data_IF_023856702663
#
_entry.id   IF_023856702663
#
_cell.length_a   1.000
_cell.length_b   1.000
_cell.length_c   1.000
_cell.angle_alpha   90.00
_cell.angle_beta   90.00
_cell.angle_gamma   90.00
#
_symmetry.space_group_name_H-M   'P 1'
#
loop_
_entity.id
_entity.type
_entity.pdbx_description
1 polymer ?
2 non-polymer ?
3 non-polymer ?
4 non-polymer ?
5 water ?
#
# COMPACT_ATOMS: atom_id res chain seq x y z
N UNK A 1 21.96 -2.15 -10.46
CA UNK A 1 20.98 -3.01 -9.85
C UNK A 1 20.93 -2.70 -8.36
N UNK A 2 20.97 -1.41 -8.02
CA UNK A 2 20.90 -1.03 -6.61
C UNK A 2 19.55 -0.38 -6.43
N UNK A 3 18.76 -0.89 -5.52
CA UNK A 3 17.43 -0.35 -5.38
C UNK A 3 17.26 0.20 -4.04
N UNK A 4 16.44 1.23 -3.93
CA UNK A 4 16.09 1.76 -2.63
C UNK A 4 14.55 1.65 -2.46
N UNK A 5 14.06 1.04 -1.37
CA UNK A 5 12.61 0.91 -1.15
C UNK A 5 12.23 1.67 0.09
N UNK A 6 11.43 2.74 -0.07
CA UNK A 6 11.02 3.50 1.12
C UNK A 6 9.84 2.80 1.71
N UNK A 7 9.69 2.89 3.02
CA UNK A 7 8.56 2.27 3.70
C UNK A 7 8.57 0.75 3.64
N UNK A 8 9.75 0.21 3.41
CA UNK A 8 9.89 -1.22 3.31
C UNK A 8 9.76 -2.00 4.61
N UNK A 9 9.49 -1.39 5.75
CA UNK A 9 9.24 -2.15 6.97
C UNK A 9 7.77 -2.09 7.27
N UNK A 10 6.96 -1.50 6.36
CA UNK A 10 5.48 -1.46 6.52
C UNK A 10 4.82 -2.72 5.93
N UNK A 11 3.50 -2.73 5.79
CA UNK A 11 2.84 -3.90 5.25
C UNK A 11 3.15 -4.29 3.81
N UNK A 12 2.83 -3.37 2.89
CA UNK A 12 3.05 -3.70 1.50
C UNK A 12 4.51 -3.69 1.13
N UNK A 13 5.22 -2.72 1.69
CA UNK A 13 6.64 -2.55 1.39
C UNK A 13 7.46 -3.78 1.74
N UNK A 14 7.19 -4.31 2.94
CA UNK A 14 7.91 -5.50 3.39
C UNK A 14 7.63 -6.74 2.51
N UNK A 15 6.39 -6.86 2.06
CA UNK A 15 6.07 -7.94 1.16
C UNK A 15 6.84 -7.78 -0.15
N UNK A 16 6.92 -6.56 -0.67
CA UNK A 16 7.68 -6.37 -1.90
C UNK A 16 9.14 -6.76 -1.70
N UNK A 17 9.69 -6.33 -0.56
CA UNK A 17 11.10 -6.65 -0.24
C UNK A 17 11.34 -8.16 -0.06
N UNK A 18 10.50 -8.83 0.70
CA UNK A 18 10.68 -10.24 0.90
C UNK A 18 10.58 -10.96 -0.44
N UNK A 19 9.62 -10.57 -1.27
CA UNK A 19 9.47 -11.21 -2.59
C UNK A 19 10.65 -10.93 -3.52
N UNK A 20 11.08 -9.69 -3.60
CA UNK A 20 12.19 -9.35 -4.46
C UNK A 20 13.41 -10.17 -4.10
N UNK A 21 13.70 -10.23 -2.80
CA UNK A 21 14.87 -10.95 -2.34
C UNK A 21 14.68 -12.41 -2.51
N UNK A 22 13.44 -12.83 -2.55
CA UNK A 22 13.21 -14.25 -2.75
C UNK A 22 13.42 -14.63 -4.22
N UNK A 23 13.45 -13.62 -5.11
CA UNK A 23 13.65 -13.89 -6.53
C UNK A 23 12.35 -14.05 -7.32
N UNK A 24 11.24 -13.57 -6.75
CA UNK A 24 9.96 -13.67 -7.42
C UNK A 24 9.82 -12.74 -8.62
N UNK A 25 10.72 -11.74 -8.73
CA UNK A 25 10.73 -10.77 -9.81
C UNK A 25 12.01 -10.87 -10.62
N UNK A 26 12.08 -11.92 -11.41
CA UNK A 26 13.25 -12.18 -12.25
C UNK A 26 13.67 -11.01 -13.13
N UNK A 27 12.67 -10.23 -13.56
CA UNK A 27 12.94 -9.06 -14.37
C UNK A 27 13.43 -7.85 -13.60
N UNK A 28 13.41 -7.91 -12.28
CA UNK A 28 13.94 -6.79 -11.52
C UNK A 28 15.18 -7.32 -10.81
N UNK A 29 16.35 -7.16 -11.38
CA UNK A 29 17.47 -7.74 -10.68
C UNK A 29 17.93 -6.92 -9.47
N UNK A 30 18.04 -7.63 -8.36
CA UNK A 30 18.43 -6.98 -7.14
C UNK A 30 19.77 -7.43 -6.61
N UNK A 31 20.70 -6.54 -6.80
CA UNK A 31 22.04 -6.80 -6.33
C UNK A 31 22.22 -6.27 -4.93
N UNK A 32 21.55 -5.18 -4.69
CA UNK A 32 21.55 -4.54 -3.41
C UNK A 32 20.25 -3.81 -3.22
N UNK A 33 19.66 -4.07 -2.06
CA UNK A 33 18.40 -3.45 -1.72
C UNK A 33 18.57 -2.67 -0.44
N UNK A 34 18.26 -1.40 -0.47
CA UNK A 34 18.33 -0.58 0.71
C UNK A 34 16.90 -0.32 1.10
N UNK A 35 16.59 -0.49 2.35
CA UNK A 35 15.24 -0.18 2.79
C UNK A 35 15.39 1.04 3.69
N UNK A 36 14.62 2.09 3.42
CA UNK A 36 14.59 3.29 4.22
C UNK A 36 13.23 3.36 4.91
N UNK A 37 13.20 3.31 6.26
CA UNK A 37 11.91 3.36 6.92
C UNK A 37 12.06 4.08 8.24
N UNK A 38 11.14 4.98 8.60
CA UNK A 38 11.31 5.73 9.82
C UNK A 38 10.75 5.05 11.04
N UNK A 39 10.16 3.85 10.87
CA UNK A 39 9.58 3.05 11.91
C UNK A 39 8.60 3.82 12.73
N UNK A 40 7.52 4.28 12.09
CA UNK A 40 6.42 4.95 12.82
C UNK A 40 5.63 3.83 13.53
N UNK A 41 4.48 4.12 14.12
CA UNK A 41 3.70 3.06 14.77
C UNK A 41 3.48 1.89 13.78
N UNK A 42 3.49 2.17 12.45
CA UNK A 42 3.22 1.16 11.41
C UNK A 42 4.42 0.39 10.89
N UNK A 43 5.64 0.85 11.14
CA UNK A 43 6.77 0.11 10.62
C UNK A 43 7.19 -0.91 11.63
N UNK A 44 7.64 -2.05 11.14
CA UNK A 44 7.99 -3.07 12.12
C UNK A 44 9.17 -3.88 11.65
N UNK A 45 10.26 -3.87 12.42
CA UNK A 45 11.45 -4.63 12.02
C UNK A 45 11.14 -6.11 11.84
N UNK A 46 10.17 -6.60 12.59
CA UNK A 46 9.86 -8.00 12.42
C UNK A 46 9.31 -8.35 11.03
N UNK A 47 8.77 -7.38 10.27
CA UNK A 47 8.27 -7.66 8.90
C UNK A 47 9.38 -8.07 7.96
N UNK A 48 10.61 -7.71 8.32
CA UNK A 48 11.75 -8.06 7.51
C UNK A 48 12.59 -9.15 8.12
N UNK A 49 12.16 -9.73 9.23
CA UNK A 49 12.95 -10.78 9.88
C UNK A 49 13.28 -12.00 9.02
N UNK A 50 12.34 -12.38 8.18
CA UNK A 50 12.58 -13.50 7.30
C UNK A 50 13.71 -13.28 6.33
N UNK A 51 14.16 -12.03 6.16
CA UNK A 51 15.23 -11.73 5.23
C UNK A 51 16.39 -10.97 5.84
N UNK A 52 16.43 -10.78 7.15
CA UNK A 52 17.54 -10.01 7.71
C UNK A 52 18.94 -10.62 7.53
N UNK A 53 18.99 -11.92 7.23
CA UNK A 53 20.23 -12.64 7.00
C UNK A 53 20.75 -12.37 5.60
N UNK A 54 19.91 -11.78 4.78
CA UNK A 54 20.31 -11.50 3.42
C UNK A 54 21.34 -10.41 3.38
N UNK A 55 22.49 -10.79 2.84
CA UNK A 55 23.61 -9.93 2.66
C UNK A 55 23.33 -8.74 1.70
N UNK A 56 22.34 -8.87 0.82
CA UNK A 56 22.02 -7.85 -0.15
C UNK A 56 21.16 -6.74 0.38
N UNK A 57 20.67 -6.99 1.58
CA UNK A 57 19.78 -6.07 2.24
C UNK A 57 20.45 -5.13 3.21
N UNK A 58 20.21 -3.85 3.08
CA UNK A 58 20.70 -2.85 4.00
C UNK A 58 19.45 -2.13 4.50
N UNK A 59 19.27 -2.16 5.81
CA UNK A 59 18.17 -1.48 6.47
C UNK A 59 18.60 -0.12 7.05
N UNK A 60 17.91 0.96 6.67
CA UNK A 60 18.23 2.27 7.15
C UNK A 60 17.04 2.80 7.93
N UNK A 61 17.23 3.07 9.23
CA UNK A 61 16.19 3.62 10.06
C UNK A 61 16.32 5.14 9.87
N UNK A 62 15.43 5.73 9.09
CA UNK A 62 15.52 7.15 8.78
C UNK A 62 14.28 7.63 8.03
N UNK A 63 14.26 8.93 7.77
CA UNK A 63 13.07 9.52 7.23
C UNK A 63 13.18 10.04 5.80
N UNK A 64 12.10 9.92 5.00
CA UNK A 64 12.13 10.42 3.61
C UNK A 64 12.24 11.95 3.62
N UNK A 65 11.93 12.54 4.76
CA UNK A 65 12.01 14.00 4.86
C UNK A 65 13.41 14.52 5.12
N UNK A 66 14.32 13.59 5.37
CA UNK A 66 15.70 13.94 5.69
C UNK A 66 16.59 14.06 4.42
N UNK A 67 16.67 15.24 3.89
CA UNK A 67 17.44 15.40 2.66
C UNK A 67 18.89 15.05 2.76
N UNK A 68 19.46 15.27 3.96
CA UNK A 68 20.87 14.99 4.30
C UNK A 68 21.12 13.50 4.07
N UNK A 69 20.32 12.73 4.77
CA UNK A 69 20.40 11.28 4.69
C UNK A 69 20.22 10.74 3.26
N UNK A 70 19.18 11.22 2.58
CA UNK A 70 18.92 10.75 1.23
C UNK A 70 20.00 11.07 0.25
N UNK A 71 20.57 12.28 0.38
CA UNK A 71 21.63 12.66 -0.55
C UNK A 71 22.75 11.62 -0.47
N UNK A 72 22.98 11.05 0.70
CA UNK A 72 24.02 10.06 0.79
C UNK A 72 23.50 8.66 0.45
N UNK A 73 22.38 8.25 1.00
CA UNK A 73 21.92 6.90 0.70
C UNK A 73 21.56 6.68 -0.79
N UNK A 74 21.20 7.75 -1.52
CA UNK A 74 20.84 7.57 -2.91
C UNK A 74 22.02 7.52 -3.90
N UNK A 75 23.25 7.64 -3.38
CA UNK A 75 24.43 7.62 -4.29
C UNK A 75 24.58 6.29 -5.01
N UNK A 76 24.54 6.30 -6.35
CA UNK A 76 24.63 5.03 -7.08
C UNK A 76 23.30 4.24 -7.19
N UNK A 77 22.21 4.74 -6.56
CA UNK A 77 20.92 4.06 -6.63
C UNK A 77 20.34 4.19 -8.03
N UNK A 78 19.95 3.09 -8.58
CA UNK A 78 19.34 3.10 -9.93
C UNK A 78 17.82 3.30 -10.01
N UNK A 79 17.14 2.83 -8.97
CA UNK A 79 15.70 2.93 -8.94
C UNK A 79 15.22 3.00 -7.52
N UNK A 80 14.09 3.67 -7.32
CA UNK A 80 13.42 3.76 -6.02
C UNK A 80 11.97 3.26 -6.19
N UNK A 81 11.46 2.50 -5.21
CA UNK A 81 10.07 2.10 -5.14
C UNK A 81 9.63 2.75 -3.86
N UNK A 82 8.71 3.67 -4.00
CA UNK A 82 8.29 4.49 -2.88
C UNK A 82 6.96 4.13 -2.21
N UNK A 83 7.03 3.40 -1.11
CA UNK A 83 5.87 3.02 -0.33
C UNK A 83 5.67 3.87 0.92
N UNK A 84 6.69 4.57 1.38
CA UNK A 84 6.58 5.31 2.66
C UNK A 84 5.43 6.30 2.68
N UNK A 85 4.58 6.25 3.70
CA UNK A 85 3.44 7.16 3.79
C UNK A 85 2.66 6.95 5.08
N UNK A 86 1.87 7.92 5.46
CA UNK A 86 0.88 7.76 6.53
C UNK A 86 -0.32 7.14 5.75
N UNK A 87 -0.82 5.98 6.17
CA UNK A 87 -1.80 5.30 5.30
C UNK A 87 -3.20 5.07 5.84
N UNK A 88 -3.48 5.52 7.06
CA UNK A 88 -4.80 5.21 7.55
C UNK A 88 -5.80 6.39 7.51
N UNK A 89 -6.94 6.18 6.81
CA UNK A 89 -7.95 7.22 6.72
C UNK A 89 -8.43 7.79 8.06
N UNK A 90 -8.74 6.90 9.02
CA UNK A 90 -9.19 7.35 10.35
C UNK A 90 -8.18 8.26 11.05
N UNK A 91 -6.89 7.92 10.92
CA UNK A 91 -5.85 8.75 11.54
C UNK A 91 -5.86 10.10 10.89
N UNK A 92 -6.07 10.10 9.55
CA UNK A 92 -6.05 11.34 8.81
C UNK A 92 -7.20 12.24 9.22
N UNK A 93 -8.34 11.64 9.58
CA UNK A 93 -9.44 12.51 9.98
C UNK A 93 -9.18 13.08 11.38
N UNK A 94 -8.56 12.27 12.24
CA UNK A 94 -8.24 12.69 13.60
C UNK A 94 -7.07 13.67 13.68
N UNK A 95 -6.07 13.49 12.80
CA UNK A 95 -4.89 14.36 12.83
C UNK A 95 -4.27 14.46 11.45
N UNK A 96 -4.83 15.36 10.65
CA UNK A 96 -4.40 15.50 9.27
C UNK A 96 -3.00 15.98 8.95
N UNK A 97 -2.42 16.82 9.78
CA UNK A 97 -1.15 17.38 9.36
C UNK A 97 -0.03 16.45 8.96
N UNK A 98 0.17 15.41 9.74
CA UNK A 98 1.23 14.44 9.46
C UNK A 98 1.09 13.83 8.05
N UNK A 99 -0.16 13.81 7.52
CA UNK A 99 -0.39 13.28 6.15
C UNK A 99 0.23 14.23 5.13
N UNK A 100 0.02 15.53 5.28
CA UNK A 100 0.66 16.44 4.31
C UNK A 100 2.18 16.34 4.45
N UNK A 101 2.59 16.34 5.72
CA UNK A 101 4.01 16.28 5.98
C UNK A 101 4.74 15.10 5.37
N UNK A 102 4.30 13.86 5.66
CA UNK A 102 5.00 12.72 5.11
C UNK A 102 4.71 12.48 3.63
N UNK A 103 3.42 12.60 3.31
CA UNK A 103 2.97 12.23 1.98
C UNK A 103 3.33 13.22 0.94
N UNK A 104 3.08 14.49 1.20
CA UNK A 104 3.37 15.47 0.15
C UNK A 104 4.79 16.01 0.25
N UNK A 105 5.13 16.57 1.41
CA UNK A 105 6.47 17.08 1.54
C UNK A 105 7.53 15.97 1.46
N UNK A 106 7.27 14.80 2.06
CA UNK A 106 8.25 13.71 2.02
C UNK A 106 8.48 13.26 0.59
N UNK A 107 7.39 13.15 -0.18
CA UNK A 107 7.54 12.79 -1.58
C UNK A 107 8.36 13.83 -2.31
N UNK A 108 8.11 15.15 -2.05
CA UNK A 108 8.87 16.21 -2.73
C UNK A 108 10.36 16.10 -2.43
N UNK A 109 10.64 15.90 -1.16
CA UNK A 109 12.04 15.75 -0.76
C UNK A 109 12.71 14.57 -1.47
N UNK A 110 12.07 13.42 -1.42
CA UNK A 110 12.59 12.21 -2.01
C UNK A 110 12.84 12.42 -3.50
N UNK A 111 11.89 13.01 -4.23
CA UNK A 111 12.09 13.17 -5.66
C UNK A 111 13.16 14.20 -5.98
N UNK A 112 13.23 15.27 -5.19
CA UNK A 112 14.29 16.22 -5.44
C UNK A 112 15.63 15.53 -5.25
N UNK A 113 15.73 14.78 -4.20
CA UNK A 113 16.98 14.09 -3.97
C UNK A 113 17.26 13.10 -5.08
N UNK A 114 16.23 12.48 -5.63
CA UNK A 114 16.43 11.53 -6.72
C UNK A 114 17.00 12.21 -7.95
N UNK A 115 16.50 13.41 -8.25
CA UNK A 115 17.01 14.21 -9.34
C UNK A 115 18.47 14.60 -9.03
N UNK A 116 18.74 15.01 -7.82
CA UNK A 116 20.13 15.38 -7.52
C UNK A 116 21.10 14.23 -7.56
N UNK A 117 20.63 13.01 -7.33
CA UNK A 117 21.48 11.82 -7.30
C UNK A 117 21.50 11.06 -8.61
N UNK A 118 20.81 11.63 -9.59
CA UNK A 118 20.75 10.98 -10.88
C UNK A 118 20.05 9.62 -10.87
N UNK A 119 19.05 9.40 -10.00
CA UNK A 119 18.35 8.10 -9.97
C UNK A 119 17.63 7.83 -11.26
N UNK A 120 17.75 6.62 -11.79
CA UNK A 120 17.16 6.26 -13.07
C UNK A 120 15.64 6.29 -13.20
N UNK A 121 14.96 5.67 -12.26
CA UNK A 121 13.51 5.65 -12.36
C UNK A 121 12.94 5.46 -11.00
N UNK A 122 11.70 5.88 -10.85
CA UNK A 122 11.06 5.77 -9.57
C UNK A 122 9.65 5.30 -9.80
N UNK A 123 9.14 4.45 -8.87
CA UNK A 123 7.77 4.01 -8.90
C UNK A 123 7.10 4.61 -7.69
N UNK A 124 6.13 5.48 -7.90
CA UNK A 124 5.44 6.12 -6.80
C UNK A 124 4.16 5.36 -6.54
N UNK A 125 4.06 4.72 -5.37
CA UNK A 125 2.91 3.87 -5.01
C UNK A 125 1.73 4.65 -4.44
N UNK A 126 0.64 4.65 -5.16
CA UNK A 126 -0.52 5.42 -4.76
C UNK A 126 -1.80 4.58 -4.60
N UNK A 127 -2.95 5.27 -4.50
CA UNK A 127 -4.21 4.62 -4.18
C UNK A 127 -5.42 5.08 -4.97
N UNK A 128 -6.38 4.15 -5.05
CA UNK A 128 -7.69 4.42 -5.68
C UNK A 128 -8.46 5.52 -4.95
N UNK A 129 -8.14 5.78 -3.68
CA UNK A 129 -8.95 6.78 -2.97
C UNK A 129 -8.85 8.20 -3.54
N UNK A 130 -7.80 8.45 -4.37
CA UNK A 130 -7.65 9.77 -4.95
C UNK A 130 -8.84 10.18 -5.83
N UNK A 131 -9.58 9.17 -6.29
CA UNK A 131 -10.71 9.43 -7.20
C UNK A 131 -12.05 9.75 -6.53
N UNK A 132 -12.12 9.67 -5.20
CA UNK A 132 -13.34 9.99 -4.48
C UNK A 132 -14.21 8.76 -4.31
N UNK A 133 -15.45 8.80 -4.82
CA UNK A 133 -16.41 7.69 -4.72
C UNK A 133 -17.10 7.52 -6.07
N UNK A 134 -17.48 6.29 -6.39
CA UNK A 134 -18.09 6.01 -7.66
C UNK A 134 -19.24 5.03 -7.50
N UNK A 135 -20.44 5.50 -7.81
CA UNK A 135 -21.66 4.71 -7.62
C UNK A 135 -21.79 3.44 -8.45
N UNK A 136 -21.46 3.65 -9.73
CA UNK A 136 -21.53 2.62 -10.77
C UNK A 136 -20.33 2.76 -11.70
N UNK A 137 -19.84 1.58 -12.10
CA UNK A 137 -18.70 1.54 -12.98
C UNK A 137 -17.39 1.56 -12.18
N UNK A 138 -16.29 1.75 -12.95
CA UNK A 138 -14.93 1.71 -12.47
C UNK A 138 -14.12 2.86 -13.01
N UNK A 139 -13.15 3.32 -12.24
CA UNK A 139 -12.35 4.42 -12.69
C UNK A 139 -11.23 4.00 -13.59
N UNK A 140 -10.84 4.86 -14.53
CA UNK A 140 -9.70 4.59 -15.40
C UNK A 140 -8.61 5.58 -15.03
N UNK A 141 -7.45 5.42 -15.65
CA UNK A 141 -6.30 6.27 -15.37
C UNK A 141 -6.55 7.73 -15.69
N UNK A 142 -7.62 8.01 -16.42
CA UNK A 142 -7.93 9.39 -16.73
C UNK A 142 -9.01 9.92 -15.80
N UNK A 143 -9.48 9.15 -14.83
CA UNK A 143 -10.51 9.65 -13.97
C UNK A 143 -9.94 10.85 -13.22
N UNK A 144 -10.81 11.77 -12.84
CA UNK A 144 -10.38 12.95 -12.15
C UNK A 144 -10.12 12.75 -10.67
N UNK A 145 -9.23 13.60 -10.15
CA UNK A 145 -8.86 13.57 -8.73
C UNK A 145 -9.91 14.31 -7.92
N UNK A 146 -10.59 13.58 -7.06
CA UNK A 146 -11.65 14.16 -6.27
C UNK A 146 -11.59 13.54 -4.90
N UNK A 147 -10.43 13.68 -4.27
CA UNK A 147 -10.25 13.09 -2.94
C UNK A 147 -11.20 13.66 -1.91
N UNK A 148 -11.68 12.81 -0.98
CA UNK A 148 -12.64 13.25 0.04
C UNK A 148 -12.07 13.37 1.43
N UNK A 149 -11.06 12.57 1.73
CA UNK A 149 -10.45 12.56 3.07
C UNK A 149 -9.07 13.19 3.04
N UNK A 150 -8.55 13.58 4.18
CA UNK A 150 -7.21 14.19 4.19
C UNK A 150 -6.18 13.20 3.69
N UNK A 151 -6.37 11.93 4.01
CA UNK A 151 -5.42 10.94 3.54
C UNK A 151 -5.46 10.95 2.00
N UNK A 152 -6.64 10.86 1.40
CA UNK A 152 -6.71 10.82 -0.05
C UNK A 152 -6.17 12.07 -0.68
N UNK A 153 -6.41 13.23 -0.07
CA UNK A 153 -5.93 14.51 -0.61
C UNK A 153 -4.42 14.59 -0.55
N UNK A 154 -3.82 13.97 0.46
CA UNK A 154 -2.35 13.97 0.60
C UNK A 154 -1.72 13.04 -0.42
N UNK A 155 -2.38 11.89 -0.66
CA UNK A 155 -1.87 10.98 -1.68
C UNK A 155 -2.06 11.62 -3.06
N UNK A 156 -3.16 12.29 -3.35
CA UNK A 156 -3.30 12.94 -4.65
C UNK A 156 -2.29 14.05 -4.83
N UNK A 157 -2.06 14.85 -3.77
CA UNK A 157 -1.04 15.90 -3.84
C UNK A 157 0.31 15.28 -4.16
N UNK A 158 0.64 14.13 -3.58
CA UNK A 158 1.95 13.54 -3.84
C UNK A 158 2.03 13.05 -5.28
N UNK A 159 0.91 12.61 -5.87
CA UNK A 159 0.89 12.17 -7.27
C UNK A 159 1.13 13.38 -8.18
N UNK A 160 0.64 14.56 -7.77
CA UNK A 160 0.83 15.77 -8.59
C UNK A 160 2.28 16.21 -8.57
N UNK A 161 2.91 16.07 -7.39
CA UNK A 161 4.33 16.37 -7.22
C UNK A 161 5.10 15.44 -8.15
N UNK A 162 4.74 14.16 -8.20
CA UNK A 162 5.44 13.23 -9.09
C UNK A 162 5.34 13.69 -10.54
N UNK A 163 4.12 14.08 -10.98
CA UNK A 163 3.93 14.54 -12.34
C UNK A 163 4.82 15.71 -12.64
N UNK A 164 4.85 16.70 -11.73
CA UNK A 164 5.71 17.88 -11.96
C UNK A 164 7.18 17.53 -12.08
N UNK A 165 7.69 16.56 -11.30
CA UNK A 165 9.11 16.15 -11.36
C UNK A 165 9.40 15.54 -12.69
N UNK A 166 8.42 14.83 -13.24
CA UNK A 166 8.62 14.26 -14.58
C UNK A 166 8.56 15.38 -15.63
N UNK A 167 7.56 16.26 -15.56
CA UNK A 167 7.40 17.31 -16.57
C UNK A 167 8.48 18.37 -16.55
N UNK A 168 8.94 18.81 -15.36
CA UNK A 168 9.92 19.86 -15.26
C UNK A 168 11.35 19.39 -15.36
N UNK A 169 11.70 18.32 -14.65
CA UNK A 169 13.11 17.89 -14.60
C UNK A 169 13.41 16.67 -15.43
N UNK A 170 12.41 16.07 -15.99
CA UNK A 170 12.66 14.90 -16.78
C UNK A 170 12.81 13.65 -15.95
N UNK A 171 12.42 13.64 -14.66
CA UNK A 171 12.57 12.42 -13.84
C UNK A 171 11.68 11.26 -14.33
N UNK A 172 12.23 10.04 -14.55
CA UNK A 172 11.38 8.96 -14.99
C UNK A 172 10.61 8.41 -13.77
N UNK A 173 9.42 8.96 -13.54
CA UNK A 173 8.62 8.49 -12.44
C UNK A 173 7.33 7.91 -13.01
N UNK A 174 6.95 6.74 -12.50
CA UNK A 174 5.75 6.00 -12.85
C UNK A 174 4.87 5.92 -11.60
N UNK A 175 3.55 6.08 -11.76
CA UNK A 175 2.63 6.06 -10.65
C UNK A 175 1.75 4.82 -10.71
N UNK A 176 1.56 4.15 -9.58
CA UNK A 176 0.63 3.01 -9.57
C UNK A 176 -0.51 3.36 -8.61
N UNK A 177 -1.72 2.85 -8.91
CA UNK A 177 -2.84 3.07 -8.02
C UNK A 177 -3.51 1.74 -7.83
N UNK A 178 -3.82 1.39 -6.57
CA UNK A 178 -4.43 0.10 -6.30
C UNK A 178 -5.60 0.20 -5.35
N UNK A 179 -6.39 -0.87 -5.26
CA UNK A 179 -7.54 -0.96 -4.35
C UNK A 179 -7.05 -1.49 -3.02
N UNK A 180 -7.95 -1.82 -2.11
CA UNK A 180 -7.57 -2.29 -0.78
C UNK A 180 -6.81 -3.59 -0.85
N UNK A 181 -5.69 -3.60 -0.12
CA UNK A 181 -4.87 -4.78 -0.03
C UNK A 181 -5.17 -5.51 1.28
N UNK A 182 -4.89 -6.81 1.25
CA UNK A 182 -5.01 -7.65 2.43
C UNK A 182 -3.91 -8.71 2.38
N UNK A 183 -3.60 -9.33 3.53
CA UNK A 183 -2.57 -10.35 3.55
C UNK A 183 -1.80 -10.33 4.90
N UNK A 184 -0.83 -11.25 5.03
CA UNK A 184 0.00 -11.30 6.22
C UNK A 184 0.77 -10.01 6.46
N UNK A 185 0.93 -9.65 7.72
CA UNK A 185 1.67 -8.51 8.19
C UNK A 185 0.94 -7.21 8.04
N UNK A 186 -0.34 -7.26 7.83
CA UNK A 186 -1.07 -6.03 7.77
C UNK A 186 -1.35 -5.53 9.18
N UNK A 187 -1.14 -4.27 9.44
CA UNK A 187 -1.37 -3.75 10.78
C UNK A 187 -2.81 -3.91 11.17
N UNK A 188 -3.06 -4.27 12.45
CA UNK A 188 -4.41 -4.52 12.95
C UNK A 188 -5.35 -3.34 13.11
N UNK A 189 -4.99 -2.18 12.62
CA UNK A 189 -5.95 -1.07 12.64
C UNK A 189 -6.81 -1.11 11.39
N UNK A 190 -6.36 -1.86 10.36
CA UNK A 190 -7.07 -1.99 9.07
C UNK A 190 -8.22 -3.00 9.23
N UNK A 191 -9.30 -2.78 8.48
CA UNK A 191 -10.51 -3.61 8.60
C UNK A 191 -10.32 -5.09 8.80
N UNK A 192 -9.73 -5.78 7.81
CA UNK A 192 -9.64 -7.25 7.97
C UNK A 192 -8.86 -7.72 9.19
N UNK A 193 -7.61 -7.30 9.38
CA UNK A 193 -6.86 -7.74 10.56
C UNK A 193 -7.50 -7.24 11.84
N UNK A 194 -8.17 -6.08 11.78
CA UNK A 194 -8.86 -5.62 12.98
C UNK A 194 -9.99 -6.55 13.33
N UNK A 195 -10.78 -6.93 12.34
CA UNK A 195 -11.88 -7.78 12.66
C UNK A 195 -11.41 -9.18 12.99
N UNK A 196 -10.50 -9.74 12.23
CA UNK A 196 -10.02 -11.06 12.56
C UNK A 196 -9.45 -11.11 13.97
N UNK A 197 -8.55 -10.21 14.32
CA UNK A 197 -7.96 -10.21 15.65
C UNK A 197 -8.93 -9.88 16.77
N UNK A 198 -9.94 -9.03 16.53
CA UNK A 198 -10.94 -8.81 17.55
C UNK A 198 -11.63 -10.16 17.86
N UNK A 199 -11.98 -10.87 16.81
CA UNK A 199 -12.65 -12.14 16.99
C UNK A 199 -11.79 -13.08 17.75
N UNK A 200 -10.52 -13.18 17.37
CA UNK A 200 -9.62 -14.07 18.10
C UNK A 200 -9.49 -13.64 19.55
N UNK A 201 -9.79 -12.37 19.83
CA UNK A 201 -9.67 -11.94 21.21
C UNK A 201 -10.98 -11.99 21.92
N UNK A 202 -11.92 -12.56 21.23
CA UNK A 202 -13.28 -12.70 21.70
C UNK A 202 -13.99 -11.36 21.81
N UNK A 203 -13.69 -10.40 20.95
CA UNK A 203 -14.33 -9.09 21.05
C UNK A 203 -15.41 -8.89 19.99
N UNK A 204 -15.90 -7.65 19.89
CA UNK A 204 -16.94 -7.31 18.91
C UNK A 204 -16.33 -6.58 17.72
N UNK A 205 -17.13 -6.43 16.68
CA UNK A 205 -16.62 -5.78 15.50
C UNK A 205 -17.36 -4.49 15.21
N UNK A 206 -16.61 -3.41 15.18
CA UNK A 206 -17.19 -2.10 14.94
C UNK A 206 -17.48 -1.83 13.49
N UNK A 207 -18.68 -2.14 13.04
CA UNK A 207 -18.98 -1.92 11.65
C UNK A 207 -19.56 -0.53 11.42
N UNK A 208 -18.88 0.31 10.66
CA UNK A 208 -19.36 1.68 10.48
C UNK A 208 -20.70 1.77 9.82
N UNK A 209 -21.54 2.66 10.36
CA UNK A 209 -22.86 2.89 9.79
C UNK A 209 -23.61 1.59 9.54
N UNK A 210 -24.07 1.42 8.31
CA UNK A 210 -24.80 0.25 7.84
C UNK A 210 -23.93 -0.82 7.20
N UNK A 211 -22.65 -0.55 6.95
CA UNK A 211 -21.81 -1.56 6.31
C UNK A 211 -22.07 -1.67 4.83
N UNK A 212 -22.76 -0.69 4.24
CA UNK A 212 -23.04 -0.78 2.80
C UNK A 212 -21.91 -0.34 1.93
N UNK A 213 -20.92 0.35 2.50
CA UNK A 213 -19.78 0.80 1.70
C UNK A 213 -19.10 -0.34 0.96
N UNK A 214 -18.62 -0.05 -0.23
CA UNK A 214 -18.01 -1.06 -1.08
C UNK A 214 -16.54 -0.82 -1.33
N UNK A 215 -15.76 -1.91 -1.22
CA UNK A 215 -14.34 -1.82 -1.48
C UNK A 215 -13.96 -2.99 -2.36
N UNK A 216 -12.88 -2.87 -3.13
CA UNK A 216 -12.37 -3.95 -3.95
C UNK A 216 -11.14 -4.45 -3.20
N UNK A 217 -10.92 -5.74 -3.18
CA UNK A 217 -9.82 -6.30 -2.41
C UNK A 217 -8.89 -7.09 -3.25
N UNK A 218 -7.62 -6.85 -3.04
CA UNK A 218 -6.57 -7.58 -3.75
C UNK A 218 -5.53 -8.07 -2.75
N UNK A 219 -5.01 -9.26 -2.96
CA UNK A 219 -3.98 -9.78 -2.10
C UNK A 219 -2.70 -8.98 -2.40
N UNK A 220 -2.00 -8.56 -1.34
CA UNK A 220 -0.81 -7.78 -1.52
C UNK A 220 0.20 -8.45 -2.45
N UNK A 221 0.20 -9.76 -2.54
CA UNK A 221 1.15 -10.41 -3.43
C UNK A 221 0.95 -10.03 -4.88
N UNK A 222 -0.31 -9.89 -5.27
CA UNK A 222 -0.68 -9.48 -6.62
C UNK A 222 -0.32 -8.01 -6.83
N UNK A 223 -0.60 -7.17 -5.82
CA UNK A 223 -0.28 -5.76 -5.92
C UNK A 223 1.21 -5.61 -6.14
N UNK A 224 2.00 -6.31 -5.33
CA UNK A 224 3.46 -6.20 -5.46
C UNK A 224 3.98 -6.67 -6.79
N UNK A 225 3.41 -7.75 -7.30
CA UNK A 225 3.81 -8.23 -8.64
C UNK A 225 3.51 -7.20 -9.71
N UNK A 226 2.35 -6.50 -9.64
CA UNK A 226 2.06 -5.43 -10.63
C UNK A 226 3.07 -4.31 -10.46
N UNK A 227 3.50 -3.94 -9.22
CA UNK A 227 4.49 -2.90 -9.04
C UNK A 227 5.80 -3.32 -9.69
N UNK A 228 6.20 -4.58 -9.52
CA UNK A 228 7.42 -5.03 -10.19
C UNK A 228 7.34 -4.97 -11.71
N UNK A 229 6.15 -5.25 -12.27
CA UNK A 229 5.98 -5.16 -13.72
C UNK A 229 6.13 -3.71 -14.18
N UNK A 230 5.54 -2.77 -13.42
CA UNK A 230 5.67 -1.36 -13.78
C UNK A 230 7.13 -0.87 -13.66
N UNK A 231 7.82 -1.39 -12.64
CA UNK A 231 9.20 -1.01 -12.44
C UNK A 231 9.99 -1.48 -13.61
N UNK A 232 9.78 -2.70 -13.98
CA UNK A 232 10.57 -3.22 -15.05
C UNK A 232 10.21 -2.72 -16.41
N UNK A 233 8.92 -2.49 -16.67
CA UNK A 233 8.56 -2.15 -18.05
C UNK A 233 7.55 -1.05 -18.28
N UNK A 234 7.26 -0.26 -17.27
CA UNK A 234 6.32 0.86 -17.49
C UNK A 234 7.02 2.00 -18.24
N UNK A 235 6.28 3.09 -18.42
CA UNK A 235 6.79 4.23 -19.13
C UNK A 235 6.73 5.45 -18.26
N UNK A 236 7.73 6.27 -18.45
CA UNK A 236 7.88 7.50 -17.68
C UNK A 236 6.64 8.37 -17.72
N UNK A 237 6.24 8.79 -16.56
CA UNK A 237 5.10 9.66 -16.48
C UNK A 237 3.75 8.97 -16.53
N UNK A 238 3.70 7.68 -16.76
CA UNK A 238 2.39 7.03 -16.82
C UNK A 238 1.86 6.60 -15.48
N UNK A 239 0.55 6.47 -15.44
CA UNK A 239 -0.20 5.97 -14.32
C UNK A 239 -0.71 4.60 -14.66
N UNK A 240 -0.63 3.66 -13.71
CA UNK A 240 -1.16 2.34 -13.93
C UNK A 240 -2.03 1.90 -12.79
N UNK A 241 -3.24 1.47 -13.08
CA UNK A 241 -4.08 0.89 -12.08
C UNK A 241 -3.73 -0.59 -11.91
N UNK A 242 -3.64 -1.04 -10.67
CA UNK A 242 -3.37 -2.44 -10.37
C UNK A 242 -4.67 -2.98 -9.80
N UNK A 243 -5.45 -3.69 -10.66
CA UNK A 243 -6.71 -4.27 -10.23
C UNK A 243 -6.67 -5.67 -9.54
N UNK A 244 -7.81 -6.31 -9.55
CA UNK A 244 -7.81 -7.61 -8.95
C UNK A 244 -9.14 -7.76 -8.32
N UNK A 245 -9.34 -6.73 -7.54
CA UNK A 245 -10.51 -6.48 -6.74
C UNK A 245 -11.76 -7.31 -7.01
N UNK A 246 -12.11 -7.98 -5.96
CA UNK A 246 -13.35 -8.67 -5.87
C UNK A 246 -14.08 -7.59 -5.09
N UNK A 247 -15.21 -7.13 -5.59
CA UNK A 247 -15.90 -6.03 -4.92
C UNK A 247 -16.87 -6.54 -3.84
N UNK A 248 -16.80 -6.04 -2.61
CA UNK A 248 -17.69 -6.48 -1.57
C UNK A 248 -18.19 -5.32 -0.76
N UNK A 249 -19.41 -5.41 -0.21
CA UNK A 249 -19.80 -4.40 0.79
C UNK A 249 -19.09 -4.85 2.06
N UNK A 250 -18.92 -3.92 2.98
CA UNK A 250 -18.26 -4.29 4.23
C UNK A 250 -19.11 -5.32 4.99
N UNK A 251 -20.44 -5.26 4.79
CA UNK A 251 -21.37 -6.18 5.41
C UNK A 251 -21.14 -7.61 4.94
N UNK A 252 -21.05 -7.75 3.64
CA UNK A 252 -20.78 -9.04 3.12
C UNK A 252 -19.39 -9.50 3.52
N UNK A 253 -18.39 -8.59 3.54
CA UNK A 253 -17.07 -9.08 3.95
C UNK A 253 -17.07 -9.57 5.39
N UNK A 254 -17.79 -8.83 6.26
CA UNK A 254 -17.92 -9.12 7.69
C UNK A 254 -18.47 -10.52 7.80
N UNK A 255 -19.51 -10.79 7.01
CA UNK A 255 -20.07 -12.14 7.03
C UNK A 255 -19.05 -13.22 6.67
N UNK A 256 -18.20 -12.98 5.66
CA UNK A 256 -17.18 -13.94 5.28
C UNK A 256 -16.15 -14.13 6.41
N UNK A 257 -15.79 -13.03 7.07
CA UNK A 257 -14.84 -13.17 8.15
C UNK A 257 -15.46 -13.91 9.29
N UNK A 258 -16.73 -13.62 9.64
CA UNK A 258 -17.31 -14.39 10.76
C UNK A 258 -17.27 -15.90 10.45
N UNK A 259 -17.66 -16.24 9.25
CA UNK A 259 -17.65 -17.64 8.89
C UNK A 259 -16.28 -18.25 8.95
N UNK A 260 -15.30 -17.55 8.42
CA UNK A 260 -13.95 -18.09 8.44
C UNK A 260 -13.52 -18.38 9.87
N UNK A 261 -14.12 -17.70 10.86
CA UNK A 261 -13.67 -17.96 12.21
C UNK A 261 -14.69 -18.72 13.02
N UNK A 262 -15.73 -19.26 12.42
CA UNK A 262 -16.66 -19.96 13.28
C UNK A 262 -17.45 -19.00 14.17
N UNK A 263 -17.56 -17.72 13.85
CA UNK A 263 -18.33 -16.81 14.70
C UNK A 263 -19.66 -16.45 14.10
N UNK A 264 -20.36 -15.53 14.78
CA UNK A 264 -21.67 -15.12 14.29
C UNK A 264 -21.95 -13.65 14.51
N UNK A 265 -23.08 -13.24 13.92
CA UNK A 265 -23.57 -11.89 13.93
C UNK A 265 -23.64 -11.23 15.24
N UNK A 266 -23.83 -12.01 16.30
CA UNK A 266 -23.88 -11.40 17.62
C UNK A 266 -22.57 -10.71 18.02
N UNK A 267 -21.49 -10.94 17.28
CA UNK A 267 -20.17 -10.34 17.53
C UNK A 267 -20.01 -8.93 16.91
N UNK A 268 -20.93 -8.59 16.00
CA UNK A 268 -20.91 -7.30 15.31
C UNK A 268 -21.69 -6.19 16.00
N UNK A 269 -21.11 -4.99 16.04
CA UNK A 269 -21.84 -3.87 16.58
C UNK A 269 -21.87 -2.78 15.53
N UNK A 270 -22.94 -2.02 15.48
CA UNK A 270 -23.06 -0.95 14.51
C UNK A 270 -22.58 0.29 15.15
N UNK A 271 -21.57 0.93 14.58
CA UNK A 271 -21.01 2.16 15.15
C UNK A 271 -21.25 3.42 14.25
N UNK A 272 -21.13 4.62 14.86
CA UNK A 272 -21.33 5.85 14.08
C UNK A 272 -20.39 5.82 12.89
N UNK A 273 -20.90 6.28 11.77
CA UNK A 273 -20.16 6.28 10.54
C UNK A 273 -18.95 7.23 10.53
N UNK A 274 -17.97 6.83 9.73
CA UNK A 274 -16.77 7.65 9.50
C UNK A 274 -17.14 8.96 8.75
N UNK A 275 -16.59 10.10 9.22
CA UNK A 275 -16.84 11.41 8.61
C UNK A 275 -16.35 11.37 7.16
N UNK A 276 -17.22 11.81 6.25
CA UNK A 276 -16.98 11.86 4.82
C UNK A 276 -16.73 10.49 4.17
N UNK A 277 -17.15 9.41 4.86
CA UNK A 277 -16.93 8.04 4.41
C UNK A 277 -17.22 7.80 2.93
N UNK A 278 -16.24 7.31 2.17
CA UNK A 278 -16.46 7.04 0.75
C UNK A 278 -17.36 5.85 0.56
N UNK A 279 -18.39 6.06 -0.24
CA UNK A 279 -19.33 4.97 -0.48
C UNK A 279 -18.83 3.79 -1.29
N UNK A 280 -18.09 4.06 -2.35
CA UNK A 280 -17.68 2.92 -3.18
C UNK A 280 -16.40 3.20 -3.98
N UNK A 281 -15.47 2.20 -4.05
CA UNK A 281 -14.27 2.27 -4.87
C UNK A 281 -14.33 1.11 -5.88
N UNK A 282 -13.93 1.38 -7.13
CA UNK A 282 -13.89 0.37 -8.14
C UNK A 282 -12.90 0.82 -9.17
N UNK A 283 -11.85 0.02 -9.42
CA UNK A 283 -10.79 0.38 -10.37
C UNK A 283 -10.80 -0.49 -11.63
N UNK A 284 -10.58 0.10 -12.80
CA UNK A 284 -10.52 -0.66 -14.03
C UNK A 284 -9.05 -0.90 -14.30
N UNK A 285 -8.66 -2.14 -14.46
CA UNK A 285 -7.25 -2.41 -14.65
C UNK A 285 -6.93 -2.85 -16.07
N UNK A 286 -7.68 -2.40 -17.07
CA UNK A 286 -7.35 -2.83 -18.41
C UNK A 286 -5.99 -2.36 -18.91
N UNK A 287 -5.59 -1.12 -18.54
CA UNK A 287 -4.34 -0.62 -19.07
C UNK A 287 -3.15 -1.47 -18.72
N UNK A 288 -2.97 -1.76 -17.41
CA UNK A 288 -1.83 -2.59 -17.08
C UNK A 288 -1.90 -3.98 -17.71
N UNK A 289 -3.10 -4.52 -17.88
CA UNK A 289 -3.20 -5.82 -18.49
C UNK A 289 -2.81 -5.79 -19.95
N UNK A 290 -3.35 -4.82 -20.69
CA UNK A 290 -3.06 -4.76 -22.11
C UNK A 290 -1.66 -4.34 -22.38
N UNK A 291 -1.07 -3.47 -21.55
CA UNK A 291 0.28 -2.98 -21.77
C UNK A 291 1.36 -3.81 -21.14
N UNK A 292 1.11 -4.35 -19.94
CA UNK A 292 2.17 -5.09 -19.27
C UNK A 292 1.82 -6.55 -18.97
N UNK A 293 0.63 -6.99 -19.27
CA UNK A 293 0.33 -8.38 -19.05
C UNK A 293 -0.04 -8.75 -17.64
N UNK A 294 -0.38 -7.77 -16.82
CA UNK A 294 -0.74 -8.12 -15.45
C UNK A 294 -2.17 -8.59 -15.26
N UNK A 295 -2.33 -9.73 -14.54
CA UNK A 295 -3.59 -10.33 -14.12
C UNK A 295 -3.38 -10.91 -12.72
N UNK A 296 -4.32 -10.66 -11.82
CA UNK A 296 -4.19 -11.17 -10.46
C UNK A 296 -4.19 -12.66 -10.50
N UNK A 297 -3.44 -13.30 -9.62
CA UNK A 297 -3.43 -14.74 -9.58
C UNK A 297 -3.94 -15.33 -8.25
N UNK A 298 -4.19 -14.51 -7.22
CA UNK A 298 -4.66 -15.05 -5.95
C UNK A 298 -6.14 -14.85 -5.79
N UNK A 299 -6.87 -15.95 -5.76
CA UNK A 299 -8.30 -15.82 -5.52
C UNK A 299 -8.55 -15.40 -4.08
N UNK A 300 -9.61 -14.62 -3.91
CA UNK A 300 -10.04 -14.13 -2.63
C UNK A 300 -10.22 -15.24 -1.65
N UNK A 301 -10.99 -16.25 -2.05
CA UNK A 301 -11.22 -17.34 -1.14
C UNK A 301 -9.94 -18.01 -0.62
N UNK A 302 -8.99 -18.30 -1.49
CA UNK A 302 -7.74 -18.89 -1.00
C UNK A 302 -6.89 -17.87 -0.25
N UNK A 303 -6.73 -16.66 -0.82
CA UNK A 303 -5.93 -15.67 -0.17
C UNK A 303 -6.44 -15.34 1.22
N UNK A 304 -7.74 -15.16 1.29
CA UNK A 304 -8.32 -14.84 2.56
C UNK A 304 -8.10 -15.97 3.56
N UNK A 305 -8.23 -17.20 3.11
CA UNK A 305 -8.03 -18.31 4.03
C UNK A 305 -6.63 -18.37 4.60
N UNK A 306 -5.63 -18.17 3.74
CA UNK A 306 -4.30 -18.18 4.23
C UNK A 306 -4.05 -17.01 5.16
N UNK A 307 -4.69 -15.90 4.87
CA UNK A 307 -4.51 -14.73 5.70
C UNK A 307 -5.05 -14.91 7.12
N UNK A 308 -6.27 -15.43 7.21
CA UNK A 308 -6.87 -15.70 8.50
C UNK A 308 -6.03 -16.68 9.31
N UNK A 309 -5.54 -17.73 8.65
CA UNK A 309 -4.69 -18.70 9.34
C UNK A 309 -3.42 -18.01 9.83
N UNK A 310 -2.83 -17.13 9.00
CA UNK A 310 -1.63 -16.44 9.43
C UNK A 310 -1.90 -15.68 10.77
N UNK A 311 -3.05 -14.98 10.86
CA UNK A 311 -3.34 -14.25 12.07
C UNK A 311 -3.52 -15.22 13.23
N UNK A 312 -4.16 -16.36 12.94
CA UNK A 312 -4.36 -17.33 14.00
C UNK A 312 -3.03 -17.80 14.52
N UNK A 313 -2.07 -18.00 13.65
CA UNK A 313 -0.78 -18.50 14.12
C UNK A 313 0.27 -17.49 14.55
N UNK A 314 -0.02 -16.19 14.46
CA UNK A 314 0.93 -15.12 14.76
C UNK A 314 0.49 -14.10 15.79
N UNK A 315 -0.25 -14.53 16.83
CA UNK A 315 -0.65 -13.62 17.89
C UNK A 315 0.58 -12.90 18.43
N UNK A 316 1.76 -13.56 18.44
CA UNK A 316 2.95 -12.91 18.95
C UNK A 316 3.31 -11.64 18.17
N UNK A 317 2.96 -11.61 16.88
CA UNK A 317 3.21 -10.43 16.07
C UNK A 317 2.19 -9.34 16.30
N UNK A 318 0.94 -9.71 16.26
CA UNK A 318 -0.07 -8.68 16.35
C UNK A 318 -0.48 -8.18 17.70
N UNK A 319 -0.33 -9.00 18.70
CA UNK A 319 -0.77 -8.61 20.01
C UNK A 319 -0.18 -7.28 20.46
N UNK A 320 1.12 -7.11 20.33
CA UNK A 320 1.76 -5.90 20.74
C UNK A 320 1.28 -4.67 19.98
N UNK A 321 0.78 -4.89 18.79
CA UNK A 321 0.34 -3.76 17.97
C UNK A 321 -1.01 -3.20 18.35
N UNK A 322 -1.75 -3.98 19.12
CA UNK A 322 -3.09 -3.56 19.53
C UNK A 322 -3.07 -2.83 20.87
X LIG B 1 -8.32 15.73 -12.20
X LIG C 1 1.72 0.99 6.28
X LIG C 1 1.09 2.02 7.15
X LIG C 1 1.64 -0.51 6.60
X LIG C 1 3.26 1.27 6.18
X LIG C 1 3.81 2.58 5.93
X LIG C 1 5.31 2.49 6.18
X LIG C 1 5.93 3.80 5.93
X LIG C 1 5.73 2.13 7.62
X LIG C 1 6.72 1.05 7.63
X LIG C 1 6.20 3.51 8.19
X LIG C 1 7.17 3.35 9.25
X LIG C 1 6.84 4.12 6.95
X LIG C 1 6.91 5.57 7.01
X LIG C 1 5.92 6.40 7.37
X LIG C 1 6.33 7.68 7.35
X LIG C 1 7.63 7.66 6.91
X LIG C 1 8.59 8.70 6.67
X LIG C 1 8.38 10.03 6.84
X LIG C 1 9.83 8.28 6.29
X LIG C 1 10.06 6.94 6.13
X LIG C 1 9.25 5.92 6.32
X LIG C 1 8.02 6.34 6.68
X LIG C 1 1.27 1.26 4.80
X LIG C 1 0.96 0.18 3.60
X LIG C 1 2.15 -0.76 3.49
X LIG C 1 -0.47 -0.26 3.79
X LIG C 1 0.96 1.20 2.33
X LIG C 1 2.19 1.41 1.63
X LIG C 1 1.84 2.38 0.51
X LIG C 1 0.83 1.82 -0.36
X LIG C 1 1.34 3.74 0.95
X LIG C 1 1.89 4.69 0.01
X LIG C 1 -0.18 3.58 0.75
X LIG C 1 -0.75 4.87 0.45
X LIG C 1 -0.21 2.75 -0.54
X LIG C 1 -1.41 1.95 -0.67
X LIG C 1 -1.85 1.11 0.36
X LIG C 1 -3.14 0.36 0.24
X LIG C 1 -3.54 -0.57 1.31
X LIG C 1 -4.66 -1.10 1.11
X LIG C 1 -2.81 -0.86 2.41
X LIG C 1 -3.90 0.42 -1.04
X LIG C 1 -3.14 1.15 -2.10
X LIG C 1 -2.10 1.93 -1.89
X LIG D 1 -9.98 0.72 6.16
X LIG D 1 -9.31 -0.58 6.51
X LIG D 1 -9.73 1.83 7.13
X LIG D 1 -9.44 1.14 4.70
X LIG D 1 -9.90 2.28 3.67
X LIG D 1 -10.90 1.77 2.53
X LIG D 1 -8.63 2.77 3.05
X LIG D 1 -10.58 3.38 4.47
X LIG D 1 -11.58 0.58 6.02
X LIG D 1 -12.07 -0.33 5.03
X LIG D 1 -13.56 -0.17 5.06
X LIG D 1 -13.98 -0.74 6.32
X LIG D 1 -14.05 1.27 5.00
X LIG D 1 -15.30 1.38 4.30
X LIG D 1 -14.19 1.59 6.50
X LIG D 1 -14.68 0.25 7.07
X LIG D 1 -14.36 0.03 8.50
X LIG D 1 -15.33 -0.34 9.40
X LIG D 1 -16.52 -0.51 9.13
X LIG D 1 -14.85 -0.53 10.67
X LIG D 1 -13.53 -0.40 11.10
X LIG D 1 -13.29 -0.58 12.28
X LIG D 1 -12.60 -0.01 10.10
X LIG D 1 -11.11 0.19 10.42
X LIG D 1 -13.04 0.17 8.87
#
# INVERSE_FOLDING_TARGET
>A
MRLLVTGGAGFIGSHFVRQLLAGAYPDVPADEVIVLDSLTYAGNRANLAPVDADPRLRFVHGDIRDAGLLARELRGVDAIVHFAAESHVDRSIAGASVFTETNVQGTQTLLQCAVDAGVGRVVHVSTDEVYGSIDSGSWTESSPLEPNSPYAASKAGSDLVARAYHRTYGLDVRITRCCNNYGPYQHPEKLIPLFVTNLLDGGTLPLYGDGANVREWVHTDDHCRGIALVLAGGRAGEIYHIGGGLELTNRELTGILLDSLGADWSSVRKVADRKGHDLRYSLDGGKIERELGYRPQVSFADGLARTVRWYRENRGWWEPLKATAPQLPATAVEVSA
>B hetero
1 CL CL
>C hetero
1 NAD PA O1A O2A O5B C5B C4B O4B C3B O3B C2B O2B C1B N9A C8A N7A C5A C6A N6A N1A C2A N3A C4A O3 PN O1N O2N O5D C5D C4D O4D C3D O3D C2D O2D C1D N1N C2N C3N C7N O7N N7N C4N C5N C6N
>D hetero
1 TYD PA O1A O2A O3A PB O1B O2B O3B O5' C5' C4' O4' C3' O3' C2' C1' N1 C2 O2 N3 C4 O4 C5 C5M C6
#
